data_IF_909973011725
#
_entry.id   IF_909973011725
#
_cell.length_a   1.000
_cell.length_b   1.000
_cell.length_c   1.000
_cell.angle_alpha   90.00
_cell.angle_beta   90.00
_cell.angle_gamma   90.00
#
_symmetry.space_group_name_H-M   'P 1'
#
loop_
_entity.id
_entity.type
_entity.pdbx_description
1 polymer ?
#
# COMPACT_ATOMS: atom_id res chain seq x y z
N UNK A 1 34.64 41.97 23.90
CA UNK A 1 33.54 41.18 23.36
C UNK A 1 34.39 39.52 22.61
N UNK A 2 34.68 38.54 22.60
CA UNK A 2 35.93 38.27 22.70
C UNK A 2 35.23 37.04 21.17
N UNK A 3 36.20 37.36 20.06
CA UNK A 3 36.18 36.67 19.14
C UNK A 3 35.92 35.21 19.25
N UNK A 4 36.54 34.85 20.11
CA UNK A 4 36.66 33.06 20.19
C UNK A 4 35.07 33.05 20.88
N UNK A 5 33.96 33.79 21.58
CA UNK A 5 32.73 33.38 21.68
C UNK A 5 31.46 33.25 20.18
N UNK A 6 32.30 34.20 19.30
CA UNK A 6 31.58 34.34 18.05
C UNK A 6 32.17 33.29 16.95
N UNK A 7 33.11 33.05 16.96
CA UNK A 7 33.75 31.53 16.46
C UNK A 7 32.95 30.06 17.03
N UNK A 8 32.91 30.08 17.94
CA UNK A 8 32.39 28.58 18.93
C UNK A 8 30.75 28.84 18.47
N UNK A 9 29.82 29.98 18.16
CA UNK A 9 28.82 30.25 18.34
C UNK A 9 28.52 29.59 16.97
N UNK A 10 29.54 30.63 16.42
CA UNK A 10 29.16 30.18 14.40
C UNK A 10 29.72 28.97 14.00
N UNK A 11 30.38 28.18 14.94
CA UNK A 11 30.52 26.29 14.65
C UNK A 11 29.37 25.81 15.16
N UNK A 12 28.89 26.08 16.40
CA UNK A 12 27.65 25.28 16.43
C UNK A 12 26.22 25.93 15.57
N UNK A 13 26.24 26.82 15.40
CA UNK A 13 25.04 27.10 14.41
C UNK A 13 25.06 26.56 12.99
N UNK A 14 26.60 26.47 12.42
CA UNK A 14 27.01 25.32 11.33
C UNK A 14 26.54 24.07 11.81
N UNK A 15 27.65 23.11 13.07
CA UNK A 15 26.53 22.00 13.24
C UNK A 15 24.83 21.91 13.02
N UNK A 16 24.13 22.24 13.67
CA UNK A 16 23.03 22.70 13.89
C UNK A 16 22.04 22.84 12.67
N UNK A 17 23.07 23.26 11.31
CA UNK A 17 22.34 23.32 10.31
C UNK A 17 22.65 21.97 9.22
N UNK A 18 24.07 21.56 9.76
CA UNK A 18 24.71 20.30 8.81
C UNK A 18 23.50 18.79 9.43
N UNK A 19 23.35 19.07 10.67
CA UNK A 19 22.16 17.72 11.31
C UNK A 19 20.73 18.31 10.79
N UNK A 20 20.03 19.28 10.63
CA UNK A 20 18.99 19.84 10.01
C UNK A 20 18.83 18.85 8.60
N UNK A 21 20.04 19.12 7.97
CA UNK A 21 19.83 18.60 6.45
C UNK A 21 20.19 17.14 6.16
N UNK A 22 20.77 16.64 7.24
CA UNK A 22 21.14 14.92 7.56
C UNK A 22 19.58 14.65 7.93
N UNK A 23 18.72 15.43 8.73
CA UNK A 23 17.63 14.84 9.09
C UNK A 23 16.38 15.17 8.06
N UNK A 24 16.09 16.16 7.19
CA UNK A 24 15.80 16.07 6.00
C UNK A 24 15.80 15.52 5.08
N UNK A 25 17.25 14.99 4.75
CA UNK A 25 17.81 13.80 3.97
C UNK A 25 17.12 12.12 4.32
N UNK A 26 16.95 11.99 5.66
CA UNK A 26 16.21 10.47 5.84
C UNK A 26 15.01 10.85 5.66
N UNK A 27 14.22 11.78 6.14
CA UNK A 27 12.61 11.97 5.88
C UNK A 27 12.60 11.75 4.23
N UNK A 28 13.26 12.78 3.52
CA UNK A 28 12.74 12.11 1.97
C UNK A 28 12.97 10.74 1.41
N UNK A 29 14.97 10.01 1.91
CA UNK A 29 14.72 8.48 1.87
C UNK A 29 13.88 7.80 1.99
N UNK A 30 13.01 7.90 3.24
CA UNK A 30 12.00 6.96 3.84
C UNK A 30 10.73 7.54 2.83
N UNK A 31 10.51 8.33 2.78
CA UNK A 31 9.38 8.97 1.89
C UNK A 31 9.44 8.58 0.36
N UNK A 32 10.39 8.17 -0.40
CA UNK A 32 10.40 7.85 -1.25
C UNK A 32 11.15 6.30 -1.29
N UNK A 33 11.09 5.46 -0.04
CA UNK A 33 11.31 3.71 -0.48
C UNK A 33 9.70 3.41 -0.24
N UNK A 34 8.53 4.58 0.49
CA UNK A 34 7.33 4.67 0.76
C UNK A 34 6.24 4.62 -0.50
N UNK A 35 7.31 5.92 -1.53
CA UNK A 35 6.55 5.62 -2.53
C UNK A 35 6.93 4.36 -3.74
N UNK A 36 7.95 4.35 -3.21
CA UNK A 36 8.36 2.85 -4.58
C UNK A 36 7.69 1.36 -3.88
N UNK A 37 7.58 1.63 -2.91
CA UNK A 37 6.91 0.25 -2.23
C UNK A 37 5.48 0.30 -2.90
N UNK A 38 4.72 1.37 -2.48
CA UNK A 38 3.53 1.40 -3.06
C UNK A 38 3.22 1.68 -4.16
N UNK A 39 4.08 1.36 -5.61
CA UNK A 39 4.02 1.24 -6.59
C UNK A 39 4.51 0.18 -7.42
N UNK A 40 4.99 -0.82 -6.00
CA UNK A 40 5.34 -2.27 -6.48
C UNK A 40 4.24 -3.24 -6.13
N UNK A 41 3.39 -2.89 -5.27
CA UNK A 41 2.47 -3.42 -4.35
C UNK A 41 1.12 -3.82 -5.44
N UNK A 42 0.92 -4.61 -6.02
CA UNK A 42 -0.04 -5.02 -7.30
C UNK A 42 -1.15 -5.03 -6.08
N UNK A 43 -1.54 -5.59 -5.13
CA UNK A 43 -2.64 -5.83 -3.95
C UNK A 43 -2.61 -5.11 -2.79
N UNK A 44 -3.21 -4.26 -2.22
CA UNK A 44 -2.91 -3.85 -0.46
C UNK A 44 -3.16 -4.98 0.42
N UNK A 45 -2.24 -4.68 1.57
CA UNK A 45 -2.19 -5.95 2.47
C UNK A 45 -3.62 -5.73 3.59
N UNK A 46 -4.20 -5.09 3.10
CA UNK A 46 -5.65 -4.79 3.68
C UNK A 46 -6.74 -5.50 2.76
N UNK A 47 -6.19 -6.23 1.57
CA UNK A 47 -7.57 -6.58 0.63
C UNK A 47 -6.99 -7.96 0.82
N UNK A 48 -5.63 -8.41 1.42
CA UNK A 48 -5.17 -9.87 1.36
C UNK A 48 -6.04 -10.29 2.76
N UNK A 49 -6.38 -10.01 3.90
CA UNK A 49 -7.62 -10.24 4.58
C UNK A 49 -8.44 -10.32 4.01
N UNK A 50 -9.42 -10.48 2.86
CA UNK A 50 -10.11 -10.94 2.21
C UNK A 50 -10.59 -12.98 2.88
N UNK A 51 -10.21 -13.70 2.91
CA UNK A 51 -10.09 -14.78 3.56
C UNK A 51 -10.71 -14.55 5.10
N UNK A 52 -10.35 -13.97 5.88
CA UNK A 52 -10.18 -13.55 7.24
C UNK A 52 -11.74 -12.84 7.50
N UNK A 53 -12.58 -11.97 6.46
CA UNK A 53 -13.35 -11.36 6.45
C UNK A 53 -14.80 -12.45 5.74
N UNK A 54 -14.57 -13.62 6.22
CA UNK A 54 -15.92 -14.79 5.48
C UNK A 54 -16.67 -14.56 4.42
N UNK A 55 -17.31 -13.56 4.55
CA UNK A 55 -18.53 -13.22 3.42
C UNK A 55 -18.15 -12.98 2.09
N UNK A 56 -17.12 -12.78 1.53
CA UNK A 56 -17.27 -12.54 0.16
C UNK A 56 -17.24 -14.29 -0.63
N UNK A 57 -17.15 -15.50 0.38
CA UNK A 57 -16.99 -16.71 0.21
C UNK A 57 -18.00 -17.66 -0.04
N UNK A 58 -19.19 -17.23 0.91
CA UNK A 58 -20.49 -17.59 1.08
C UNK A 58 -21.28 -16.58 0.22
N UNK A 59 -21.36 -15.42 0.41
CA UNK A 59 -22.24 -14.75 -0.56
C UNK A 59 -22.06 -14.76 -2.20
N UNK A 60 -20.60 -15.58 -2.83
CA UNK A 60 -20.76 -15.99 -4.17
C UNK A 60 -21.01 -17.12 -4.48
N UNK A 61 -21.03 -18.08 -3.70
CA UNK A 61 -22.04 -19.26 -3.44
C UNK A 61 -23.60 -19.28 -3.36
N UNK A 62 -23.75 -18.85 -2.37
CA UNK A 62 -25.42 -18.01 -2.39
C UNK A 62 -25.93 -17.14 -3.93
N UNK A 63 -25.40 -16.00 -3.83
CA UNK A 63 -25.56 -15.50 -5.19
C UNK A 63 -25.57 -16.11 -6.66
N UNK A 64 -24.35 -17.08 -7.03
CA UNK A 64 -24.34 -18.55 -8.00
C UNK A 64 -25.95 -19.53 -8.17
N UNK A 65 -26.23 -19.35 -6.97
CA UNK A 65 -27.16 -20.56 -6.79
C UNK A 65 -28.86 -19.48 -6.70
N UNK A 66 -28.76 -18.89 -5.72
CA UNK A 66 -29.90 -18.45 -5.57
C UNK A 66 -30.32 -17.44 -6.76
N UNK A 67 -29.71 -16.55 -6.86
CA UNK A 67 -29.79 -15.31 -8.09
C UNK A 67 -28.34 -14.74 -8.74
N UNK A 68 -28.54 -15.62 -9.83
CA UNK A 68 -27.53 -15.17 -10.88
C UNK A 68 -28.00 -13.75 -11.89
N UNK A 69 -29.11 -13.24 -11.18
CA UNK A 69 -29.04 -11.60 -11.70
C UNK A 69 -28.06 -10.78 -10.81
N UNK A 70 -28.08 -10.94 -9.53
CA UNK A 70 -28.00 -10.43 -8.42
C UNK A 70 -26.19 -10.74 -8.47
N UNK A 71 -25.55 -11.94 -8.61
CA UNK A 71 -24.43 -12.21 -8.87
C UNK A 71 -23.56 -11.16 -10.46
N UNK A 72 -24.17 -11.79 -11.39
CA UNK A 72 -24.34 -10.68 -12.29
C UNK A 72 -23.92 -9.14 -12.24
N UNK A 73 -24.80 -8.79 -11.35
CA UNK A 73 -24.62 -7.07 -10.90
C UNK A 73 -23.50 -6.92 -9.97
N UNK A 74 -23.31 -7.97 -9.31
CA UNK A 74 -22.52 -7.55 -8.10
C UNK A 74 -20.77 -7.99 -8.67
N UNK A 75 -20.74 -9.12 -9.54
CA UNK A 75 -19.33 -9.51 -10.11
C UNK A 75 -18.94 -9.07 -11.69
N UNK A 76 -20.14 -8.26 -12.30
CA UNK A 76 -20.31 -7.65 -13.58
C UNK A 76 -20.22 -8.23 -14.58
N UNK A 77 -20.33 -9.64 -13.89
CA UNK A 77 -19.91 -10.80 -15.27
C UNK A 77 -20.95 -11.87 -15.19
N UNK A 78 -21.38 -13.32 -15.90
CA UNK A 78 -22.35 -14.26 -15.83
C UNK A 78 -21.27 -15.36 -14.84
N UNK A 79 -21.73 -16.16 -14.20
CA UNK A 79 -21.27 -17.09 -13.47
C UNK A 79 -20.56 -18.20 -14.17
N UNK A 80 -20.84 -18.22 -15.29
CA UNK A 80 -19.55 -19.39 -15.88
C UNK A 80 -18.53 -18.50 -16.92
N UNK A 81 -18.38 -17.21 -16.96
CA UNK A 81 -17.33 -16.27 -17.10
C UNK A 81 -16.73 -16.34 -16.47
N UNK A 82 -17.43 -16.31 -14.53
CA UNK A 82 -16.22 -16.14 -13.58
C UNK A 82 -15.39 -17.76 -13.88
N UNK A 83 -15.86 -18.85 -13.87
CA UNK A 83 -15.55 -20.27 -13.93
C UNK A 83 -14.68 -20.51 -15.28
N UNK A 84 -14.70 -19.48 -16.33
CA UNK A 84 -13.59 -20.25 -16.99
C UNK A 84 -12.60 -18.98 -16.49
N UNK A 85 -12.65 -18.14 -16.35
CA UNK A 85 -11.26 -17.33 -15.97
C UNK A 85 -10.75 -17.63 -14.57
N UNK A 86 -11.18 -18.56 -13.48
CA UNK A 86 -10.59 -19.26 -12.35
C UNK A 86 -9.71 -20.11 -13.06
N UNK A 87 -10.54 -20.64 -13.79
CA UNK A 87 -9.50 -22.06 -14.91
C UNK A 87 -8.25 -21.61 -15.20
N UNK A 88 -8.76 -20.70 -15.77
CA UNK A 88 -7.19 -20.15 -16.82
C UNK A 88 -6.69 -19.51 -15.75
N UNK A 89 -6.25 -19.42 -14.81
CA UNK A 89 -5.74 -18.43 -13.53
C UNK A 89 -5.41 -19.41 -12.85
N UNK A 90 -5.72 -20.45 -12.50
CA UNK A 90 -5.37 -22.03 -11.30
C UNK A 90 -4.99 -22.44 -12.08
N UNK A 91 -3.28 -22.86 -11.63
CA UNK A 91 -2.27 -23.45 -12.12
C UNK A 91 -2.46 -25.03 -11.99
N UNK A 92 -2.21 -26.07 -13.09
CA UNK A 92 -2.54 -27.49 -13.16
C UNK A 92 -2.19 -28.14 -11.42
#
# INVERSE_FOLDING_TARGET
>A
MDAVRLVVIGALVQQQNQNLLRLQQAVDRRRRERRRMNRAVWVRQWILRRPEHGLYHKLMVELRNEDPRAFHHFMRMPPAMFDEVVQRLTPD
#
